data_IF_297548310808
#
_entry.id   IF_297548310808
#
_cell.length_a   1.000
_cell.length_b   1.000
_cell.length_c   1.000
_cell.angle_alpha   90.00
_cell.angle_beta   90.00
_cell.angle_gamma   90.00
#
_symmetry.space_group_name_H-M   'P 1'
#
loop_
_entity.id
_entity.type
_entity.pdbx_description
1 polymer ?
#
# COMPACT_ATOMS: atom_id res chain seq x y z
N UNK A 1 14.33 2.53 -26.42
CA UNK A 1 13.59 3.84 -25.63
C UNK A 1 11.52 2.87 -26.02
N UNK A 2 11.24 2.44 -27.50
CA UNK A 2 10.35 1.82 -27.51
C UNK A 2 9.56 0.58 -27.52
N UNK A 3 10.65 0.04 -25.97
CA UNK A 3 10.18 -1.14 -25.74
C UNK A 3 10.02 -0.76 -24.08
N UNK A 4 9.62 0.25 -23.48
CA UNK A 4 9.86 0.30 -22.08
C UNK A 4 8.14 0.73 -21.93
N UNK A 5 7.29 1.60 -22.84
CA UNK A 5 6.22 1.84 -23.03
C UNK A 5 5.16 0.81 -22.82
N UNK A 6 5.43 -0.18 -23.79
CA UNK A 6 4.21 -1.64 -23.83
C UNK A 6 4.48 -2.39 -22.05
N UNK A 7 5.36 -1.95 -21.31
CA UNK A 7 5.60 -2.93 -20.33
C UNK A 7 4.27 -2.10 -18.82
N UNK A 8 4.30 -0.79 -19.34
CA UNK A 8 3.96 -0.26 -18.05
C UNK A 8 2.47 -0.04 -18.17
N UNK A 9 1.76 -0.17 -19.60
CA UNK A 9 0.43 -0.10 -19.60
C UNK A 9 -0.16 -1.13 -19.24
N UNK A 10 0.51 -2.18 -19.63
CA UNK A 10 0.08 -3.65 -18.80
C UNK A 10 -0.36 -3.88 -17.40
N UNK A 11 0.78 -3.30 -16.68
CA UNK A 11 1.26 -3.38 -15.34
C UNK A 11 -0.08 -2.16 -14.62
N UNK A 12 -0.55 -1.27 -15.63
CA UNK A 12 -1.65 -0.71 -14.87
C UNK A 12 -3.20 -1.11 -15.08
N UNK A 13 -3.16 -2.37 -16.10
CA UNK A 13 -4.23 -2.68 -16.33
C UNK A 13 -4.08 -3.92 -15.80
N UNK A 14 -3.17 -4.62 -15.34
CA UNK A 14 -3.25 -5.93 -14.26
C UNK A 14 -3.54 -5.81 -13.00
N UNK A 15 -2.86 -4.55 -12.56
CA UNK A 15 -3.33 -4.64 -11.13
C UNK A 15 -5.25 -3.94 -10.82
N UNK A 16 -5.66 -3.01 -11.89
CA UNK A 16 -7.13 -2.64 -12.10
C UNK A 16 -7.72 -3.55 -11.78
N UNK A 17 -7.58 -4.34 -13.19
CA UNK A 17 -8.69 -5.89 -13.58
C UNK A 17 -8.59 -6.70 -12.81
N UNK A 18 -7.62 -7.21 -11.83
CA UNK A 18 -7.43 -8.05 -10.60
C UNK A 18 -7.99 -8.24 -9.53
N UNK A 19 -8.55 -6.87 -9.49
CA UNK A 19 -9.10 -6.64 -7.60
C UNK A 19 -10.50 -6.15 -7.54
N UNK A 20 -11.63 -5.97 -8.91
CA UNK A 20 -12.72 -6.12 -9.24
C UNK A 20 -13.75 -7.21 -9.59
N UNK A 21 -13.62 -8.08 -9.07
CA UNK A 21 -14.72 -9.46 -8.77
C UNK A 21 -15.57 -8.87 -7.93
N UNK A 22 -17.30 -9.47 -8.30
CA UNK A 22 -18.18 -8.60 -7.46
C UNK A 22 -18.49 -8.47 -6.44
N UNK A 23 -17.85 -7.39 -5.80
CA UNK A 23 -18.72 -7.34 -4.21
C UNK A 23 -19.87 -6.38 -4.56
N UNK A 24 -21.20 -7.32 -3.76
CA UNK A 24 -22.55 -6.24 -4.04
C UNK A 24 -22.90 -4.88 -3.84
N UNK A 25 -23.69 -4.43 -4.44
CA UNK A 25 -24.74 -3.27 -3.86
C UNK A 25 -24.02 -1.84 -3.52
N UNK A 26 -23.60 -0.68 -3.39
CA UNK A 26 -23.34 0.17 -3.52
C UNK A 26 -23.96 1.50 -4.56
N UNK A 27 -24.82 2.18 -4.13
CA UNK A 27 -25.92 3.48 -4.72
C UNK A 27 -24.66 4.47 -5.09
N UNK A 28 -23.61 4.38 -5.43
CA UNK A 28 -22.85 5.77 -6.22
C UNK A 28 -22.90 5.92 -7.82
N UNK A 29 -23.27 6.60 -8.24
CA UNK A 29 -23.30 6.86 -9.95
C UNK A 29 -22.16 6.88 -10.68
N UNK A 30 -21.87 5.47 -10.89
CA UNK A 30 -20.91 4.79 -11.89
C UNK A 30 -21.52 4.54 -12.69
N UNK A 31 -20.66 5.63 -14.13
CA UNK A 31 -20.94 5.42 -15.42
C UNK A 31 -20.85 3.72 -15.69
N UNK A 32 -21.59 2.97 -16.23
CA UNK A 32 -22.05 1.49 -16.49
C UNK A 32 -20.59 1.13 -17.46
N UNK A 33 -20.15 0.65 -17.60
CA UNK A 33 -18.97 -0.30 -18.58
C UNK A 33 -17.98 1.02 -19.04
N UNK A 34 -17.43 1.81 -18.24
CA UNK A 34 -16.15 2.42 -18.72
C UNK A 34 -15.23 2.17 -17.42
N UNK A 35 -14.79 0.52 -17.95
CA UNK A 35 -13.15 0.45 -16.52
C UNK A 35 -11.96 0.76 -17.49
N UNK A 36 -11.97 1.38 -18.44
CA UNK A 36 -10.47 1.44 -19.34
C UNK A 36 -10.89 3.03 -20.23
N UNK A 37 -9.50 3.25 -19.63
CA UNK A 37 -9.05 5.16 -20.68
C UNK A 37 -8.75 4.17 -21.72
N UNK A 38 -9.22 5.10 -22.93
CA UNK A 38 -9.16 4.65 -24.07
C UNK A 38 -7.82 4.77 -24.94
N UNK A 39 -6.40 4.79 -25.26
CA UNK A 39 -5.41 5.11 -25.83
C UNK A 39 -5.34 5.38 -26.84
N UNK A 40 -5.77 5.07 -27.54
CA UNK A 40 -6.33 5.45 -29.28
C UNK A 40 -6.60 7.17 -28.96
N UNK A 41 -7.57 7.36 -28.21
CA UNK A 41 -7.57 9.22 -28.44
C UNK A 41 -7.13 10.09 -27.17
N UNK A 42 -5.97 9.32 -27.06
CA UNK A 42 -4.92 10.15 -25.86
C UNK A 42 -4.67 11.47 -26.60
N UNK A 43 -4.14 10.59 -28.07
CA UNK A 43 -3.97 12.22 -28.96
C UNK A 43 -4.09 13.27 -29.67
N UNK A 44 -5.44 12.89 -29.89
CA UNK A 44 -6.19 13.77 -29.89
C UNK A 44 -6.68 15.14 -28.95
N UNK A 45 -6.64 14.36 -27.31
CA UNK A 45 -6.95 15.24 -26.28
C UNK A 45 -7.85 15.75 -26.54
N UNK A 46 -9.01 15.13 -26.69
CA UNK A 46 -10.46 15.97 -26.60
C UNK A 46 -10.70 16.25 -24.85
N UNK A 47 -11.65 17.13 -24.77
CA UNK A 47 -12.18 17.58 -23.87
C UNK A 47 -12.95 16.44 -22.81
N UNK A 48 -13.59 15.80 -23.47
CA UNK A 48 -14.18 14.57 -22.99
C UNK A 48 -13.21 13.53 -22.57
N UNK A 49 -11.94 13.44 -23.32
CA UNK A 49 -10.95 12.51 -23.01
C UNK A 49 -10.08 13.37 -21.56
N UNK A 50 -10.31 14.70 -21.36
CA UNK A 50 -9.95 15.35 -20.36
C UNK A 50 -10.75 14.88 -19.14
N UNK A 51 -12.18 15.08 -19.35
CA UNK A 51 -12.81 14.75 -18.29
C UNK A 51 -13.10 13.35 -17.82
N UNK A 52 -12.49 12.60 -18.35
CA UNK A 52 -12.81 11.07 -18.05
C UNK A 52 -11.68 10.90 -17.57
N UNK A 53 -10.24 11.14 -18.05
CA UNK A 53 -9.38 11.37 -17.10
C UNK A 53 -9.28 11.66 -15.90
N UNK A 54 -10.04 12.94 -15.89
CA UNK A 54 -10.51 13.88 -14.34
C UNK A 54 -11.29 12.38 -13.37
N UNK A 55 -12.11 11.90 -13.69
CA UNK A 55 -13.00 11.12 -13.06
C UNK A 55 -12.03 9.71 -12.19
N UNK A 56 -11.25 9.53 -13.62
CA UNK A 56 -10.07 8.37 -12.95
C UNK A 56 -9.34 8.85 -11.64
N UNK A 57 -8.66 10.44 -12.24
CA UNK A 57 -7.62 11.16 -10.96
C UNK A 57 -8.72 10.97 -9.86
N UNK A 58 -9.80 11.39 -9.54
CA UNK A 58 -10.85 11.71 -8.30
C UNK A 58 -10.84 10.10 -7.55
N UNK A 59 -11.14 8.94 -8.75
CA UNK A 59 -10.90 7.53 -7.87
C UNK A 59 -9.67 7.04 -7.64
N UNK A 60 -8.60 7.62 -8.07
CA UNK A 60 -7.30 7.38 -7.83
C UNK A 60 -6.66 8.00 -6.71
N UNK A 61 -7.41 9.45 -6.10
CA UNK A 61 -7.30 10.08 -5.03
C UNK A 61 -7.98 9.29 -3.55
N UNK A 62 -9.04 9.10 -4.35
CA UNK A 62 -9.79 8.37 -3.11
C UNK A 62 -9.72 6.99 -2.78
N UNK A 63 -8.87 6.14 -3.81
CA UNK A 63 -8.44 5.14 -3.53
C UNK A 63 -7.18 5.23 -2.56
N UNK A 64 -6.16 6.21 -2.90
CA UNK A 64 -4.87 6.62 -2.39
C UNK A 64 -5.07 6.70 -1.05
N UNK A 65 -6.05 7.20 -0.01
CA UNK A 65 -6.67 7.95 0.77
C UNK A 65 -7.25 6.66 1.41
N UNK A 66 -7.56 5.50 0.86
CA UNK A 66 -8.40 4.32 1.86
C UNK A 66 -6.85 3.83 2.40
N UNK A 67 -6.17 3.60 1.06
CA UNK A 67 -5.04 2.69 1.24
C UNK A 67 -4.27 3.13 2.03
N UNK A 68 -4.08 4.62 2.66
CA UNK A 68 -3.51 4.80 3.82
C UNK A 68 -3.97 4.55 5.19
N UNK A 69 -5.19 4.97 5.21
CA UNK A 69 -6.39 4.65 6.70
C UNK A 69 -5.62 2.82 6.99
N UNK A 70 -5.95 2.25 5.85
CA UNK A 70 -6.05 1.40 5.61
C UNK A 70 -4.63 -0.09 5.91
N UNK A 71 -3.47 1.02 5.81
CA UNK A 71 -1.86 0.61 5.90
C UNK A 71 -1.88 1.10 7.75
N UNK A 72 -2.43 2.52 8.12
CA UNK A 72 -2.39 2.43 9.24
C UNK A 72 -2.46 1.63 10.29
N UNK A 73 -4.01 0.96 10.14
CA UNK A 73 -4.59 0.72 10.77
C UNK A 73 -4.00 -0.66 11.13
N UNK A 74 -3.29 -1.52 9.13
CA UNK A 74 -2.86 -2.88 9.41
C UNK A 74 -1.59 -2.98 10.39
N UNK A 75 -0.76 -1.75 10.25
CA UNK A 75 0.46 -1.44 10.99
C UNK A 75 0.37 -1.55 12.36
N UNK A 76 -1.00 -0.87 12.84
CA UNK A 76 -0.97 -0.87 14.39
C UNK A 76 -1.20 -2.02 14.61
N UNK A 77 -1.92 -3.21 14.10
CA UNK A 77 -2.05 -4.69 14.80
C UNK A 77 -0.98 -5.38 14.44
N UNK A 78 0.15 -5.19 13.23
CA UNK A 78 1.20 -5.95 13.36
C UNK A 78 2.24 -5.41 14.37
N UNK A 79 2.42 -3.73 15.03
CA UNK A 79 2.93 -3.23 16.02
C UNK A 79 2.70 -4.06 17.25
N UNK A 80 1.39 -4.20 17.94
CA UNK A 80 0.96 -4.33 18.61
C UNK A 80 0.72 -6.03 18.57
N UNK A 81 0.93 -6.60 18.08
CA UNK A 81 0.95 -8.04 18.06
C UNK A 81 2.90 -8.42 18.42
N UNK A 82 3.63 -7.79 17.80
CA UNK A 82 4.99 -7.56 18.20
C UNK A 82 5.24 -7.55 19.49
N UNK A 83 4.93 -6.51 20.20
CA UNK A 83 4.96 -6.16 21.29
C UNK A 83 4.05 -7.41 22.47
N UNK A 84 3.09 -8.23 21.60
CA UNK A 84 2.57 -9.10 22.66
C UNK A 84 3.44 -9.89 22.64
N UNK A 85 4.01 -10.49 21.90
CA UNK A 85 4.62 -11.43 21.20
C UNK A 85 5.61 -11.30 22.02
N UNK A 86 7.01 -9.99 21.99
CA UNK A 86 8.06 -9.83 23.35
C UNK A 86 7.39 -9.76 24.70
N UNK A 87 6.56 -9.46 25.44
CA UNK A 87 5.98 -8.87 26.41
C UNK A 87 5.54 -10.55 27.28
N UNK A 88 5.17 -11.82 25.83
CA UNK A 88 5.02 -12.79 26.63
C UNK A 88 6.21 -13.68 26.50
N UNK A 89 7.04 -13.59 25.66
CA UNK A 89 8.35 -14.32 25.63
C UNK A 89 9.09 -13.88 26.87
N UNK A 90 9.08 -12.26 27.16
CA UNK A 90 9.74 -11.95 28.80
C UNK A 90 8.88 -12.66 29.87
N UNK A 91 7.77 -12.59 29.88
CA UNK A 91 6.77 -12.89 31.02
C UNK A 91 7.13 -14.49 31.54
N UNK A 92 7.75 -15.26 30.19
CA UNK A 92 7.94 -16.71 30.41
C UNK A 92 9.16 -16.62 30.69
N UNK A 93 10.68 -15.54 30.43
CA UNK A 93 11.78 -15.50 30.85
C UNK A 93 11.51 -15.70 32.38
N UNK A 94 11.19 -14.29 32.71
CA UNK A 94 10.80 -14.03 34.67
C UNK A 94 10.70 -15.31 35.28
N UNK A 95 9.62 -15.94 34.68
CA UNK A 95 9.12 -17.49 35.73
C UNK A 95 9.80 -18.32 35.72
N UNK A 96 11.09 -18.46 34.46
CA UNK A 96 12.15 -19.44 34.46
C UNK A 96 13.06 -19.21 35.28
N UNK A 97 13.13 -17.30 35.63
CA UNK A 97 14.66 -17.09 36.20
C UNK A 97 14.30 -16.95 37.78
N UNK A 98 12.84 -17.00 38.25
CA UNK A 98 12.70 -17.40 39.47
C UNK A 98 13.69 -18.49 40.75
N UNK A 99 14.18 -19.37 40.12
CA UNK A 99 14.71 -20.48 40.47
C UNK A 99 16.21 -20.15 40.93
N UNK A 100 16.69 -18.98 39.67
CA UNK A 100 17.91 -18.65 39.86
C UNK A 100 18.14 -17.43 40.60
N UNK A 101 16.75 -17.05 41.43
CA UNK A 101 16.75 -16.19 42.82
C UNK A 101 17.23 -16.01 43.90
N UNK A 102 18.18 -15.90 44.47
CA UNK A 102 18.46 -15.95 45.62
C UNK A 102 17.50 -15.29 46.93
N UNK A 103 16.29 -15.97 47.58
CA UNK A 103 15.36 -15.51 48.61
C UNK A 103 16.00 -15.28 49.68
N UNK A 104 15.98 -14.46 50.70
CA UNK A 104 16.56 -14.38 52.03
C UNK A 104 15.83 -15.48 52.83
N UNK A 105 14.67 -15.62 52.45
CA UNK A 105 13.39 -16.04 53.55
C UNK A 105 12.66 -17.58 52.79
N UNK A 106 13.52 -17.88 51.67
CA UNK A 106 12.58 -18.99 51.09
C UNK A 106 13.82 -19.64 49.44
N UNK A 107 14.39 -20.69 50.25
CA UNK A 107 15.47 -20.95 48.99
C UNK A 107 15.10 -22.27 48.38
N UNK A 108 14.08 -23.33 48.82
CA UNK A 108 13.73 -24.30 48.86
C UNK A 108 12.18 -24.68 48.36
N UNK A 109 11.23 -23.96 47.91
CA UNK A 109 10.17 -24.38 47.79
C UNK A 109 9.62 -24.68 46.73
N UNK A 110 9.88 -26.26 46.55
CA UNK A 110 10.00 -27.08 45.27
C UNK A 110 8.62 -26.86 44.89
N UNK A 111 7.21 -26.85 45.26
CA UNK A 111 5.91 -26.40 44.76
C UNK A 111 5.89 -25.18 44.02
N UNK A 112 6.05 -24.50 44.72
CA UNK A 112 6.49 -22.55 43.87
C UNK A 112 7.10 -23.05 42.77
N UNK A 113 8.59 -23.57 42.55
CA UNK A 113 9.31 -23.63 41.55
C UNK A 113 8.97 -24.68 40.26
N UNK A 114 8.28 -26.03 40.68
CA UNK A 114 7.33 -26.67 39.69
C UNK A 114 6.35 -25.71 39.15
N UNK A 115 5.40 -24.88 39.74
CA UNK A 115 4.30 -24.47 39.33
C UNK A 115 4.44 -23.53 38.49
N UNK A 116 5.46 -22.40 39.05
CA UNK A 116 6.49 -21.53 38.04
C UNK A 116 7.07 -21.89 36.78
N UNK A 117 7.54 -22.93 36.71
CA UNK A 117 8.20 -23.78 35.62
C UNK A 117 6.92 -24.34 34.79
N UNK A 118 5.41 -24.82 35.50
CA UNK A 118 4.48 -25.04 34.50
C UNK A 118 3.75 -24.21 33.66
N UNK A 119 3.70 -23.09 34.38
CA UNK A 119 3.44 -21.78 33.70
C UNK A 119 3.96 -21.25 32.41
N UNK A 120 5.76 -21.28 33.02
CA UNK A 120 6.63 -20.86 31.86
C UNK A 120 6.47 -21.60 30.50
N UNK A 121 6.07 -22.58 30.77
CA UNK A 121 5.83 -23.95 29.42
C UNK A 121 4.73 -23.19 28.63
N UNK A 122 3.93 -23.04 29.44
CA UNK A 122 2.58 -22.71 28.36
C UNK A 122 2.54 -21.28 28.08
N UNK A 123 2.92 -20.28 28.76
CA UNK A 123 3.71 -19.34 28.10
C UNK A 123 4.48 -19.13 27.07
N UNK A 124 5.69 -20.13 26.85
CA UNK A 124 6.40 -20.63 25.96
C UNK A 124 5.46 -20.79 24.80
N UNK A 125 4.71 -21.75 24.90
CA UNK A 125 3.99 -22.20 23.88
C UNK A 125 3.32 -21.00 23.01
N UNK A 126 3.13 -19.79 24.27
CA UNK A 126 1.86 -19.27 23.40
C UNK A 126 2.47 -18.55 23.00
N UNK A 127 3.88 -17.74 23.04
CA UNK A 127 4.92 -16.98 22.62
C UNK A 127 5.37 -17.42 21.33
N UNK A 128 5.20 -18.74 21.25
CA UNK A 128 5.51 -19.33 19.61
C UNK A 128 4.61 -19.07 19.17
N UNK A 129 3.06 -19.34 19.19
CA UNK A 129 2.62 -19.00 18.46
C UNK A 129 2.27 -17.10 18.01
N UNK A 130 2.69 -16.41 19.10
CA UNK A 130 2.38 -15.02 18.57
C UNK A 130 3.68 -14.65 17.86
N UNK A 131 4.85 -15.45 17.92
CA UNK A 131 5.77 -15.33 17.11
C UNK A 131 5.34 -15.85 15.48
N UNK A 132 5.39 -16.86 15.34
CA UNK A 132 4.11 -17.42 13.69
C UNK A 132 3.37 -16.25 13.01
N UNK A 133 2.12 -15.62 14.25
CA UNK A 133 1.23 -14.96 13.67
C UNK A 133 1.89 -13.49 13.57
N UNK A 134 3.00 -13.36 14.23
CA UNK A 134 3.89 -11.95 13.41
C UNK A 134 4.45 -12.57 12.65
N UNK A 135 5.08 -13.14 12.12
CA UNK A 135 5.77 -12.93 10.42
C UNK A 135 4.68 -13.50 9.27
N UNK A 136 3.31 -13.99 10.07
CA UNK A 136 2.47 -14.04 8.98
C UNK A 136 1.63 -12.89 8.46
N UNK A 137 1.75 -11.72 9.84
CA UNK A 137 1.27 -10.49 9.31
C UNK A 137 2.11 -9.59 8.72
N UNK A 138 3.42 -9.82 8.84
CA UNK A 138 4.67 -9.50 7.80
C UNK A 138 4.59 -9.84 6.57
N UNK A 139 4.44 -11.08 6.10
CA UNK A 139 4.50 -11.55 4.73
C UNK A 139 2.73 -11.26 3.63
N UNK A 140 2.33 -11.61 5.14
CA UNK A 140 -0.03 -11.62 4.01
C UNK A 140 -0.44 -10.83 4.13
N UNK A 141 -0.16 -9.73 5.18
CA UNK A 141 -0.59 -8.09 5.39
C UNK A 141 0.15 -7.35 5.24
N UNK A 142 1.28 -7.27 5.58
CA UNK A 142 1.92 -5.75 5.75
C UNK A 142 2.74 -6.01 4.47
N UNK A 143 2.95 -6.75 3.66
CA UNK A 143 3.93 -6.67 2.61
C UNK A 143 3.38 -6.69 1.50
N UNK A 144 2.21 -7.36 1.46
CA UNK A 144 0.77 -6.53 0.29
C UNK A 144 0.66 -5.30 0.14
N UNK A 145 0.11 -4.72 1.16
CA UNK A 145 -0.24 -3.32 1.35
C UNK A 145 0.65 -2.35 1.61
N UNK A 146 2.32 -2.54 1.88
CA UNK A 146 3.48 -1.73 1.95
C UNK A 146 3.27 -1.64 0.20
N UNK A 147 3.86 -2.62 -0.31
CA UNK A 147 3.91 -2.87 -1.92
C UNK A 147 3.29 -2.17 -2.76
N UNK A 148 2.11 -2.02 -2.45
CA UNK A 148 1.05 -1.59 -3.44
C UNK A 148 0.89 0.01 -3.03
N UNK A 149 1.25 0.71 -1.97
CA UNK A 149 1.63 2.17 -1.19
C UNK A 149 2.51 2.39 -1.88
N UNK A 150 3.58 1.70 -1.89
CA UNK A 150 4.88 2.47 -1.91
C UNK A 150 5.56 2.11 -3.65
N UNK A 151 5.13 0.93 -4.31
CA UNK A 151 5.61 1.05 -5.59
C UNK A 151 3.95 1.74 -6.80
N UNK A 152 3.02 0.67 -6.39
CA UNK A 152 1.86 0.68 -7.76
C UNK A 152 1.62 2.05 -7.67
N UNK A 153 0.64 2.78 -6.10
CA UNK A 153 0.30 3.94 -6.31
C UNK A 153 1.53 5.07 -6.30
N UNK A 154 2.67 5.28 -6.18
CA UNK A 154 3.27 5.42 -6.24
C UNK A 154 3.73 6.10 -7.49
N UNK A 155 4.04 5.04 -8.36
CA UNK A 155 4.41 4.65 -9.38
C UNK A 155 2.63 5.99 -10.76
N UNK A 156 1.82 5.62 -10.10
CA UNK A 156 0.76 6.08 -10.75
C UNK A 156 0.59 7.61 -10.54
N UNK A 157 0.82 7.98 -9.50
CA UNK A 157 0.77 9.67 -9.13
C UNK A 157 2.20 9.99 -9.65
N UNK A 158 3.49 9.48 -9.91
CA UNK A 158 4.12 9.81 -11.01
C UNK A 158 4.27 10.34 -12.28
N UNK A 159 3.56 9.27 -12.55
CA UNK A 159 3.16 9.28 -14.26
C UNK A 159 1.91 10.22 -14.25
N UNK A 160 1.05 10.66 -12.90
CA UNK A 160 0.22 11.98 -13.25
C UNK A 160 1.08 13.06 -13.32
N UNK A 161 2.26 13.60 -12.73
CA UNK A 161 2.99 14.81 -12.14
C UNK A 161 3.60 15.05 -13.77
N UNK A 162 4.49 13.65 -14.07
CA UNK A 162 4.96 13.91 -15.61
C UNK A 162 4.07 14.07 -16.61
N UNK A 163 2.75 13.66 -16.45
CA UNK A 163 2.13 14.22 -17.74
C UNK A 163 1.66 15.69 -17.84
N UNK A 164 1.17 15.90 -16.51
CA UNK A 164 0.73 17.30 -16.38
C UNK A 164 2.34 18.23 -16.65
N UNK A 165 3.24 17.96 -16.77
CA UNK A 165 4.39 19.05 -16.90
C UNK A 165 4.66 19.02 -18.51
N UNK A 166 4.17 17.69 -19.00
CA UNK A 166 4.55 17.32 -20.38
C UNK A 166 3.39 18.30 -21.17
N UNK A 167 1.97 17.97 -20.68
CA UNK A 167 0.71 19.28 -21.07
C UNK A 167 0.87 20.44 -21.04
N UNK A 168 1.67 21.10 -19.57
CA UNK A 168 1.69 22.09 -19.60
C UNK A 168 3.01 22.85 -20.81
N UNK A 169 3.54 21.88 -20.93
CA UNK A 169 4.46 22.33 -22.14
C UNK A 169 4.27 22.39 -23.18
N UNK A 170 3.55 21.58 -23.22
CA UNK A 170 2.81 21.45 -24.98
C UNK A 170 2.13 22.91 -24.99
N UNK A 171 0.83 22.85 -23.98
CA UNK A 171 0.46 24.67 -24.21
C UNK A 171 1.39 25.72 -24.45
N UNK A 172 2.36 26.00 -23.39
CA UNK A 172 2.94 27.30 -23.92
C UNK A 172 4.07 26.95 -25.11
N UNK A 173 4.05 26.01 -25.57
CA UNK A 173 4.70 25.47 -27.05
C UNK A 173 3.62 26.09 -28.31
N UNK A 174 2.17 25.51 -27.81
CA UNK A 174 1.61 25.82 -28.92
C UNK A 174 1.18 27.28 -28.74
N UNK A 175 1.07 27.73 -27.55
CA UNK A 175 0.75 29.22 -27.61
C UNK A 175 1.50 30.42 -28.26
N UNK A 176 3.27 29.82 -28.30
CA UNK A 176 4.47 30.28 -29.06
C UNK A 176 3.97 30.28 -30.42
N UNK A 177 3.83 29.20 -30.57
CA UNK A 177 3.35 28.52 -32.13
C UNK A 177 2.00 29.64 -32.67
N UNK A 178 1.64 29.30 -31.92
CA UNK A 178 0.29 30.55 -32.88
C UNK A 178 -0.10 31.88 -32.73
N UNK A 179 1.06 32.94 -32.14
CA UNK A 179 1.35 34.20 -31.90
C UNK A 179 2.51 34.09 -33.44
N UNK A 180 3.00 33.50 -34.35
CA UNK A 180 4.50 33.34 -35.12
C UNK A 180 3.35 33.97 -36.63
N UNK A 181 3.96 35.41 -36.70
CA UNK A 181 3.62 36.23 -38.16
C UNK A 181 3.26 35.43 -39.03
N UNK A 182 2.28 35.46 -39.92
CA UNK A 182 2.00 34.98 -41.19
C UNK A 182 3.00 35.31 -42.39
N UNK A 183 3.27 36.50 -42.20
CA UNK A 183 4.26 37.54 -42.95
C UNK A 183 5.68 37.61 -43.40
N UNK A 184 6.24 36.36 -42.57
CA UNK A 184 7.91 36.17 -43.01
C UNK A 184 8.62 34.56 -43.66
N UNK A 185 7.52 34.32 -44.17
CA UNK A 185 7.49 32.88 -44.69
C UNK A 185 7.56 32.98 -46.37
N UNK A 186 6.89 33.79 -46.47
CA UNK A 186 7.22 33.83 -48.26
C UNK A 186 8.07 35.13 -48.54
N UNK A 187 9.00 35.18 -48.27
CA UNK A 187 10.85 35.40 -48.75
C UNK A 187 11.95 34.78 -48.56
N UNK A 188 11.95 33.42 -49.19
CA UNK A 188 13.55 32.70 -49.51
C UNK A 188 13.22 31.46 -50.58
#
# INVERSE_FOLDING_TARGET
>A
LRNLEWELSDRFVVCFVRRLGPISDAPAAAMPGIEKLPIEETLEDSPQTRSLLGVFEEDTAAISNYCTQLYQAMHRIYDAQNELSAATHLTSRLLKEYDKQRFPLGGDDEVMSSTLQQFAKVIDELSSCHAVLSTQLADAMMFPITQFKERDLKEILTLKEVFQIASDDHDTAINRYSRLSKKRDNDK
#
